data_IF_779091529515
#
_entry.id   IF_779091529515
#
_cell.length_a   1.000
_cell.length_b   1.000
_cell.length_c   1.000
_cell.angle_alpha   90.00
_cell.angle_beta   90.00
_cell.angle_gamma   90.00
#
_symmetry.space_group_name_H-M   'P 1'
#
loop_
_entity.id
_entity.type
_entity.pdbx_description
1 polymer ?
#
# COMPACT_ATOMS: atom_id res chain seq x y z
N UNK A 1 -57.71 -6.03 23.61
CA UNK A 1 -56.49 -5.92 24.07
C UNK A 1 -56.04 -7.23 23.05
N UNK A 2 -56.15 -6.66 21.30
CA UNK A 2 -55.38 -8.26 20.96
C UNK A 2 -55.01 -7.55 19.11
N UNK A 3 -55.00 -6.66 19.04
CA UNK A 3 -54.87 -5.68 17.42
C UNK A 3 -53.63 -4.84 17.67
N UNK A 4 -53.30 -4.59 18.52
CA UNK A 4 -51.30 -3.89 18.77
C UNK A 4 -50.44 -4.88 18.54
N UNK A 5 -50.44 -5.89 18.80
CA UNK A 5 -49.51 -7.08 18.85
C UNK A 5 -49.06 -7.44 17.28
N UNK A 6 -49.69 -7.24 16.40
CA UNK A 6 -49.89 -7.65 14.95
C UNK A 6 -48.91 -6.55 14.58
N UNK A 7 -49.05 -5.31 14.50
CA UNK A 7 -48.72 -3.87 14.14
C UNK A 7 -47.18 -3.86 14.27
N UNK A 8 -46.87 -4.62 15.80
CA UNK A 8 -45.60 -4.45 15.46
C UNK A 8 -44.51 -5.88 15.39
N UNK A 9 -45.16 -6.92 14.86
CA UNK A 9 -43.92 -7.59 14.31
C UNK A 9 -44.34 -7.76 12.94
N UNK A 10 -44.80 -6.57 11.96
CA UNK A 10 -44.47 -6.51 10.73
C UNK A 10 -43.57 -5.72 10.83
N UNK A 11 -43.46 -4.54 11.37
CA UNK A 11 -42.15 -3.55 10.97
C UNK A 11 -40.86 -4.23 11.01
N UNK A 12 -40.07 -5.15 11.58
CA UNK A 12 -39.78 -6.15 12.14
C UNK A 12 -39.06 -7.24 10.70
N UNK A 13 -39.71 -7.82 10.26
CA UNK A 13 -39.61 -8.43 8.59
C UNK A 13 -38.55 -7.74 7.55
N UNK A 14 -38.98 -6.37 7.60
CA UNK A 14 -38.56 -5.20 6.46
C UNK A 14 -37.07 -5.26 6.95
N UNK A 15 -36.94 -5.25 8.31
CA UNK A 15 -35.25 -5.13 8.71
C UNK A 15 -34.41 -6.36 7.81
N UNK A 16 -34.95 -7.50 8.13
CA UNK A 16 -34.43 -9.10 8.10
C UNK A 16 -33.71 -8.67 6.10
N UNK A 17 -34.75 -8.55 5.36
CA UNK A 17 -34.55 -8.61 3.76
C UNK A 17 -33.46 -7.71 3.39
N UNK A 18 -33.12 -6.27 3.84
CA UNK A 18 -32.19 -5.63 3.49
C UNK A 18 -30.75 -6.21 3.49
N UNK A 19 -30.70 -7.07 4.59
CA UNK A 19 -29.12 -7.93 4.41
C UNK A 19 -28.96 -8.89 3.54
N UNK A 20 -29.60 -9.33 3.08
CA UNK A 20 -29.80 -10.69 2.36
C UNK A 20 -28.78 -10.61 1.02
N UNK A 21 -29.01 -9.52 0.46
CA UNK A 21 -28.62 -8.97 -1.23
C UNK A 21 -27.62 -8.50 -1.34
N UNK A 22 -26.60 -8.14 0.17
CA UNK A 22 -25.64 -7.40 -0.04
C UNK A 22 -24.07 -8.16 -0.20
N UNK A 23 -23.39 -7.30 -0.67
CA UNK A 23 -22.05 -7.43 -0.87
C UNK A 23 -21.20 -6.78 -0.36
N UNK A 24 -20.43 -7.02 0.84
CA UNK A 24 -19.48 -6.08 0.90
C UNK A 24 -18.06 -5.58 0.19
N UNK A 25 -17.31 -3.92 0.19
CA UNK A 25 -16.56 -3.65 -0.30
C UNK A 25 -15.56 -3.76 0.11
N UNK A 26 -14.17 -3.83 -0.17
CA UNK A 26 -13.07 -3.71 0.41
C UNK A 26 -12.16 -3.28 -0.20
N UNK A 27 -11.42 -1.93 -0.08
CA UNK A 27 -10.21 -1.12 -0.60
C UNK A 27 -8.76 -0.95 0.15
N UNK A 28 -7.87 -1.67 -0.14
CA UNK A 28 -6.79 -1.26 0.12
C UNK A 28 -5.85 -0.62 -0.61
N UNK A 29 -4.68 0.05 -0.07
CA UNK A 29 -3.18 0.07 -0.64
C UNK A 29 -2.12 -0.11 -0.02
N UNK A 30 -1.15 -0.40 -0.37
CA UNK A 30 0.38 -0.01 0.50
C UNK A 30 0.93 1.61 0.35
N UNK A 31 0.23 2.04 0.23
CA UNK A 31 0.68 3.88 0.06
C UNK A 31 -0.47 4.19 0.47
N UNK A 32 -0.65 5.76 0.58
CA UNK A 32 -1.69 7.07 0.72
C UNK A 32 -2.27 6.93 -0.41
N UNK A 33 -3.02 5.94 -1.02
CA UNK A 33 -4.03 6.34 -2.17
C UNK A 33 -5.44 6.34 -1.83
N UNK A 34 -5.97 5.63 -0.46
CA UNK A 34 -6.94 5.58 0.26
C UNK A 34 -7.48 6.29 1.17
N UNK A 35 -8.30 7.05 0.79
CA UNK A 35 -8.56 8.14 2.26
C UNK A 35 -9.84 7.51 3.30
N UNK A 36 -9.53 7.46 4.39
CA UNK A 36 -10.82 6.83 4.53
C UNK A 36 -11.99 7.85 5.30
N UNK A 37 -13.16 7.21 4.92
CA UNK A 37 -14.60 7.96 4.53
C UNK A 37 -14.84 8.89 6.04
N UNK A 38 -14.51 10.02 5.60
CA UNK A 38 -14.96 10.66 7.33
C UNK A 38 -15.97 11.34 7.29
N UNK A 39 -17.08 10.83 6.22
CA UNK A 39 -18.62 11.34 6.45
C UNK A 39 -19.23 9.82 7.00
N UNK A 40 -19.22 9.92 8.40
CA UNK A 40 -20.34 8.94 9.00
C UNK A 40 -21.73 8.95 8.41
N UNK A 41 -22.26 8.08 6.74
CA UNK A 41 -23.16 8.13 6.20
C UNK A 41 -24.04 7.30 7.84
N UNK A 42 -25.20 7.64 8.54
CA UNK A 42 -25.74 7.28 8.98
C UNK A 42 -26.78 6.00 8.50
N UNK A 43 -26.56 5.53 7.17
CA UNK A 43 -27.03 4.73 6.56
C UNK A 43 -25.92 3.26 6.71
N UNK A 44 -26.64 2.78 7.68
CA UNK A 44 -26.13 0.53 7.38
C UNK A 44 -26.01 0.12 6.29
N UNK A 45 -26.67 -0.20 5.32
CA UNK A 45 -27.01 -0.26 3.96
C UNK A 45 -27.33 0.76 2.48
N UNK A 46 -26.06 0.74 1.67
CA UNK A 46 -25.93 1.82 0.62
C UNK A 46 -26.38 1.15 -1.01
N UNK A 47 -26.90 1.90 -1.46
CA UNK A 47 -26.94 1.93 -2.92
C UNK A 47 -26.15 1.18 -4.01
N UNK A 48 -25.66 0.66 -4.52
CA UNK A 48 -24.66 0.48 -5.73
C UNK A 48 -24.06 1.67 -6.43
N UNK A 49 -25.14 3.00 -7.20
CA UNK A 49 -24.63 3.95 -7.20
C UNK A 49 -23.69 4.90 -5.89
N UNK A 50 -24.45 4.68 -4.77
CA UNK A 50 -23.80 5.79 -3.95
C UNK A 50 -22.54 4.86 -3.37
N UNK A 51 -22.35 3.52 -3.44
CA UNK A 51 -21.17 3.02 -2.99
C UNK A 51 -20.30 3.17 -3.99
N UNK A 52 -20.60 3.16 -5.32
CA UNK A 52 -19.18 4.04 -6.72
C UNK A 52 -19.10 5.53 -5.95
N UNK A 53 -20.32 6.19 -5.52
CA UNK A 53 -19.15 7.55 -5.57
C UNK A 53 -18.28 7.65 -4.23
N UNK A 54 -19.27 7.09 -3.24
CA UNK A 54 -18.12 6.43 -1.98
C UNK A 54 -16.73 6.51 -2.37
N UNK A 55 -16.55 4.88 -2.92
CA UNK A 55 -15.40 4.51 -3.55
C UNK A 55 -14.64 5.48 -4.25
N UNK A 56 -15.14 6.30 -5.10
CA UNK A 56 -14.50 7.81 -6.16
C UNK A 56 -14.07 8.69 -5.11
N UNK A 57 -14.58 9.09 -4.05
CA UNK A 57 -14.55 10.28 -2.88
C UNK A 57 -13.44 9.41 -2.12
N UNK A 58 -13.14 8.51 -1.72
CA UNK A 58 -12.36 7.91 -1.06
C UNK A 58 -10.94 7.71 -1.81
N UNK A 59 -10.67 8.22 -2.96
CA UNK A 59 -9.51 8.41 -3.65
C UNK A 59 -8.90 8.95 -3.36
N UNK A 60 -7.52 9.32 -3.19
CA UNK A 60 -6.26 10.48 -3.50
C UNK A 60 -6.57 11.03 -4.88
N UNK A 61 -6.12 12.58 -4.73
CA UNK A 61 -5.54 12.82 -6.21
C UNK A 61 -4.65 12.31 -6.26
N UNK A 62 -3.62 11.44 -5.70
CA UNK A 62 -2.39 10.59 -6.62
C UNK A 62 -2.56 9.67 -6.60
N UNK A 63 -3.69 9.03 -6.91
CA UNK A 63 -4.08 7.17 -7.37
C UNK A 63 -3.60 6.94 -8.50
N UNK A 64 -3.31 7.94 -9.67
CA UNK A 64 -2.85 8.09 -10.78
C UNK A 64 -1.36 7.78 -10.78
N UNK A 65 -0.92 7.53 -10.17
CA UNK A 65 0.67 7.23 -9.87
C UNK A 65 0.68 5.96 -9.53
N UNK A 66 -0.36 5.20 -9.08
CA UNK A 66 -0.24 3.71 -8.83
C UNK A 66 0.03 3.55 -10.16
N UNK A 67 0.88 1.80 -10.04
CA UNK A 67 1.14 1.18 -11.55
C UNK A 67 0.15 0.25 -12.00
N UNK A 68 -0.85 -0.38 -11.07
CA UNK A 68 -2.08 -1.15 -11.19
C UNK A 68 -2.89 -1.14 -10.33
N UNK A 69 -4.40 -0.46 -10.48
CA UNK A 69 -5.08 -0.29 -9.85
C UNK A 69 -6.17 -1.84 -10.03
N UNK A 70 -6.13 -2.45 -9.39
CA UNK A 70 -6.97 -3.90 -8.96
C UNK A 70 -8.35 -3.66 -8.68
N UNK A 71 -9.35 -4.44 -9.57
CA UNK A 71 -10.98 -4.44 -8.75
C UNK A 71 -11.17 -6.02 -9.13
N UNK A 72 -11.30 -6.76 -7.63
CA UNK A 72 -11.60 -7.75 -7.88
C UNK A 72 -13.29 -8.30 -7.64
N UNK A 73 -13.55 -9.10 -8.50
CA UNK A 73 -14.83 -9.19 -8.62
C UNK A 73 -15.17 -11.01 -7.95
N UNK A 74 -15.53 -10.55 -6.72
CA UNK A 74 -15.89 -11.93 -5.91
C UNK A 74 -17.41 -11.94 -5.70
N UNK A 75 -18.07 -12.93 -6.60
CA UNK A 75 -19.49 -13.17 -6.54
C UNK A 75 -19.79 -13.98 -5.54
N UNK A 76 -21.53 -13.52 -5.37
CA UNK A 76 -22.22 -14.39 -3.61
C UNK A 76 -21.01 -14.32 -2.35
N UNK A 77 -19.93 -13.50 -2.22
CA UNK A 77 -20.10 -13.30 -0.74
C UNK A 77 -20.29 -11.86 0.20
N UNK A 78 -20.60 -12.66 1.38
CA UNK A 78 -21.27 -11.79 2.80
C UNK A 78 -20.74 -11.44 3.76
N UNK A 79 -20.34 -10.37 4.37
CA UNK A 79 -19.89 -10.02 5.54
C UNK A 79 -20.22 -11.02 6.43
N UNK A 80 -20.95 -11.83 6.57
CA UNK A 80 -20.77 -13.08 7.21
C UNK A 80 -19.66 -13.94 7.15
N UNK A 81 -19.50 -14.41 6.19
CA UNK A 81 -18.91 -15.43 5.44
C UNK A 81 -17.48 -15.11 5.48
N UNK A 82 -16.95 -14.38 6.22
CA UNK A 82 -16.08 -13.73 6.64
C UNK A 82 -15.30 -14.31 8.38
N UNK A 83 -16.54 -14.60 9.12
CA UNK A 83 -16.59 -14.99 10.47
C UNK A 83 -17.09 -16.05 10.69
N UNK A 84 -17.53 -16.79 9.70
CA UNK A 84 -18.35 -18.01 9.63
C UNK A 84 -17.11 -18.83 10.11
N UNK A 85 -17.19 -19.87 10.60
CA UNK A 85 -16.07 -20.83 11.02
C UNK A 85 -15.58 -22.28 9.52
N UNK A 86 -16.39 -22.68 9.00
CA UNK A 86 -16.48 -22.97 7.97
C UNK A 86 -15.03 -22.57 7.11
N UNK A 87 -15.39 -20.91 6.94
CA UNK A 87 -14.52 -20.07 6.02
C UNK A 87 -13.10 -19.66 6.69
N UNK A 88 -12.84 -20.06 7.62
CA UNK A 88 -11.46 -19.58 8.35
C UNK A 88 -10.49 -19.56 7.85
N UNK A 89 -10.26 -20.59 6.71
CA UNK A 89 -9.07 -20.23 6.33
C UNK A 89 -9.28 -19.90 4.79
N UNK A 90 -10.38 -19.54 4.15
CA UNK A 90 -11.12 -19.05 2.98
C UNK A 90 -10.39 -17.59 2.67
N UNK A 91 -10.47 -16.79 3.39
CA UNK A 91 -9.61 -15.20 3.20
C UNK A 91 -8.59 -15.14 3.53
N UNK A 92 -7.23 -15.87 4.05
CA UNK A 92 -6.61 -15.88 4.50
C UNK A 92 -5.22 -14.79 4.01
N UNK A 93 -4.82 -14.69 2.26
CA UNK A 93 -4.26 -13.85 1.86
C UNK A 93 -5.06 -12.35 2.03
N UNK A 94 -6.15 -12.40 1.62
CA UNK A 94 -7.26 -11.17 1.62
C UNK A 94 -6.60 -10.90 2.91
N UNK A 95 -7.43 -10.99 4.23
CA UNK A 95 -7.51 -10.71 5.48
C UNK A 95 -5.51 -10.02 5.60
N UNK A 96 -4.27 -10.80 4.88
CA UNK A 96 -3.57 -10.36 5.37
C UNK A 96 -2.92 -9.02 5.16
N UNK A 97 -3.10 -8.94 3.75
CA UNK A 97 -2.62 -7.79 2.97
C UNK A 97 -3.37 -6.39 3.00
N UNK A 98 -4.70 -6.86 3.43
CA UNK A 98 -5.67 -5.56 3.62
C UNK A 98 -5.06 -5.20 5.30
N UNK A 99 -4.85 -6.21 6.23
CA UNK A 99 -4.19 -5.91 7.36
C UNK A 99 -2.74 -5.21 7.44
N UNK A 100 -1.97 -5.45 6.37
CA UNK A 100 -0.53 -5.22 6.77
C UNK A 100 -0.31 -3.66 5.65
N UNK A 101 -1.58 -3.60 4.47
CA UNK A 101 -1.62 -1.73 4.14
C UNK A 101 -1.48 -0.97 4.90
N UNK A 102 -0.93 0.28 4.44
CA UNK A 102 -1.24 1.50 4.91
C UNK A 102 -2.18 2.08 5.04
N UNK A 103 -2.89 2.21 3.82
CA UNK A 103 -4.26 2.97 3.60
C UNK A 103 -5.12 1.63 3.42
N UNK A 104 -6.23 1.70 4.04
CA UNK A 104 -7.83 0.99 3.84
C UNK A 104 -9.02 1.67 3.91
N UNK A 105 -9.94 1.24 3.42
CA UNK A 105 -11.52 1.40 3.58
C UNK A 105 -12.13 0.29 3.10
N UNK A 106 -13.56 0.38 4.22
CA UNK A 106 -14.38 -1.10 3.86
C UNK A 106 -15.75 -0.44 3.69
N UNK A 107 -16.74 -0.65 3.22
CA UNK A 107 -18.03 -0.69 3.05
C UNK A 107 -18.49 -2.32 3.06
N UNK A 108 -19.45 -1.84 4.31
CA UNK A 108 -19.58 -3.37 4.33
C UNK A 108 -20.97 -4.38 4.08
N UNK A 109 -21.99 -3.27 3.51
CA UNK A 109 -23.36 -3.46 2.74
C UNK A 109 -23.50 -3.11 2.00
N UNK A 110 -23.24 -3.17 0.71
CA UNK A 110 -23.66 -2.79 -0.75
C UNK A 110 -24.90 -3.31 -1.40
N UNK A 111 -26.50 -3.20 -1.78
CA UNK A 111 -27.50 -3.67 -2.17
C UNK A 111 -26.42 -4.25 -3.32
N UNK A 112 -26.77 -5.06 -3.77
CA UNK A 112 -26.50 -5.59 -5.27
C UNK A 112 -25.35 -5.33 -5.41
N UNK A 113 -24.31 -5.24 -4.79
CA UNK A 113 -22.82 -5.11 -4.88
C UNK A 113 -22.62 -3.52 -5.74
N UNK A 114 -21.16 -3.83 -6.11
CA UNK A 114 -20.18 -2.31 -7.17
C UNK A 114 -20.70 -2.95 -8.63
N UNK A 115 -20.74 -1.77 -8.95
CA UNK A 115 -20.94 -1.87 -11.05
C UNK A 115 -19.16 -1.61 -10.54
N UNK A 116 -18.33 -3.22 -11.11
CA UNK A 116 -16.73 -2.70 -11.08
C UNK A 116 -16.36 -2.35 -12.44
N UNK A 117 -17.37 -2.13 -12.97
CA UNK A 117 -17.15 -2.05 -14.85
C UNK A 117 -17.32 -0.88 -14.83
N UNK A 118 -18.00 0.11 -13.65
CA UNK A 118 -18.58 1.37 -14.02
C UNK A 118 -17.42 2.44 -13.50
N UNK A 119 -16.84 1.74 -11.88
CA UNK A 119 -16.04 2.27 -11.34
C UNK A 119 -14.60 2.21 -12.14
N UNK A 120 -14.32 1.26 -12.63
CA UNK A 120 -12.98 0.93 -13.70
C UNK A 120 -13.14 1.61 -14.70
N UNK A 121 -14.06 1.76 -15.35
CA UNK A 121 -14.42 2.85 -16.69
C UNK A 121 -13.83 4.60 -15.68
N UNK A 122 -14.97 4.83 -14.84
CA UNK A 122 -14.40 5.95 -13.78
C UNK A 122 -12.86 6.19 -13.63
N UNK A 123 -12.53 5.72 -13.02
CA UNK A 123 -10.60 5.44 -12.36
C UNK A 123 -10.10 5.62 -14.02
N UNK A 124 -10.32 4.69 -14.72
CA UNK A 124 -9.72 4.56 -16.52
C UNK A 124 -9.55 5.84 -17.44
N UNK A 125 -11.01 6.60 -16.67
CA UNK A 125 -11.41 8.14 -17.58
C UNK A 125 -10.31 8.91 -16.76
N UNK A 126 -9.76 9.17 -15.56
CA UNK A 126 -9.34 9.84 -14.92
C UNK A 126 -7.94 9.94 -14.84
N UNK A 127 -7.75 8.68 -14.92
CA UNK A 127 -6.32 8.73 -14.64
C UNK A 127 -5.48 8.61 -16.25
N UNK A 128 -6.52 8.42 -17.64
CA UNK A 128 -6.11 8.14 -18.49
C UNK A 128 -5.46 6.97 -18.92
N UNK A 129 -5.81 5.98 -18.29
CA UNK A 129 -5.57 4.57 -17.98
C UNK A 129 -6.18 2.91 -18.87
N UNK A 130 -5.57 2.66 -19.39
CA UNK A 130 -5.90 1.31 -19.86
C UNK A 130 -6.60 0.30 -19.13
N UNK A 131 -8.28 -0.24 -19.24
CA UNK A 131 -8.82 -1.22 -18.77
C UNK A 131 -7.94 -2.54 -19.24
N UNK A 132 -8.01 -3.56 -18.21
CA UNK A 132 -7.28 -5.07 -18.80
C UNK A 132 -8.31 -6.15 -17.79
N UNK A 133 -8.88 -6.79 -18.95
CA UNK A 133 -9.93 -7.90 -18.37
C UNK A 133 -8.71 -8.97 -18.19
N UNK A 134 -8.57 -9.66 -17.07
CA UNK A 134 -7.43 -10.56 -16.42
C UNK A 134 -7.81 -11.48 -15.39
N UNK A 135 -7.67 -13.21 -16.17
CA UNK A 135 -8.20 -14.10 -15.33
C UNK A 135 -7.19 -14.55 -14.32
N UNK A 136 -7.32 -14.49 -13.21
CA UNK A 136 -6.38 -14.83 -11.84
C UNK A 136 -6.17 -16.12 -12.21
N UNK A 137 -6.55 -16.93 -12.80
CA UNK A 137 -6.09 -18.33 -13.07
C UNK A 137 -4.49 -18.43 -13.88
N UNK A 138 -4.66 -17.48 -15.03
CA UNK A 138 -3.42 -17.78 -15.96
C UNK A 138 -2.70 -16.69 -16.06
N UNK A 139 -3.02 -15.56 -15.20
CA UNK A 139 -2.39 -14.62 -15.13
C UNK A 139 -0.60 -13.90 -14.73
N UNK A 140 0.13 -13.36 -15.63
CA UNK A 140 1.52 -13.76 -15.55
C UNK A 140 2.00 -12.41 -15.41
N UNK A 141 3.36 -11.99 -15.42
CA UNK A 141 4.27 -10.87 -15.36
C UNK A 141 3.92 -10.05 -16.61
N UNK A 142 3.95 -10.84 -17.92
CA UNK A 142 4.08 -9.95 -18.62
C UNK A 142 2.56 -9.45 -19.30
N UNK A 143 1.33 -9.67 -18.67
CA UNK A 143 0.00 -8.79 -18.61
C UNK A 143 -0.12 -7.63 -17.83
N UNK A 144 1.39 -7.24 -17.10
CA UNK A 144 1.13 -5.94 -16.95
C UNK A 144 2.46 -4.86 -17.66
N UNK A 145 2.60 -4.56 -18.60
CA UNK A 145 3.43 -3.97 -19.88
C UNK A 145 4.28 -2.60 -18.40
N UNK A 146 5.17 -2.73 -19.31
CA UNK A 146 5.42 -1.01 -18.90
C UNK A 146 5.18 0.15 -19.36
N UNK A 147 3.58 0.38 -18.75
CA UNK A 147 3.23 2.13 -19.16
C UNK A 147 3.86 2.70 -17.85
N UNK A 148 3.45 4.20 -18.45
CA UNK A 148 3.67 5.36 -18.10
C UNK A 148 2.40 6.16 -17.04
N UNK A 149 1.09 5.15 -17.69
CA UNK A 149 -0.25 5.30 -16.87
C UNK A 149 -0.43 4.03 -16.21
N UNK A 150 -1.40 3.94 -15.51
CA UNK A 150 -1.35 2.83 -15.14
C UNK A 150 -2.24 1.81 -15.07
N UNK A 151 -2.25 0.45 -15.33
CA UNK A 151 -3.63 -0.69 -16.15
C UNK A 151 -4.43 -0.43 -14.61
N UNK A 152 -5.49 -0.46 -15.28
CA UNK A 152 -6.99 -0.51 -13.93
C UNK A 152 -7.15 -2.31 -14.65
N UNK A 153 -6.94 -3.25 -13.97
CA UNK A 153 -7.25 -4.68 -14.20
C UNK A 153 -8.39 -5.09 -13.22
N UNK A 154 -9.54 -5.68 -14.19
CA UNK A 154 -10.84 -6.34 -13.79
C UNK A 154 -10.29 -7.90 -13.57
N UNK A 155 -10.17 -8.19 -12.25
CA UNK A 155 -10.14 -9.76 -11.87
C UNK A 155 -11.30 -10.34 -11.60
N UNK A 156 -12.30 -10.71 -12.48
CA UNK A 156 -13.06 -11.50 -11.74
C UNK A 156 -12.65 -12.93 -11.63
N UNK A 157 -13.52 -13.64 -10.54
CA UNK A 157 -12.85 -14.59 -9.18
C UNK A 157 -14.41 -15.55 -9.90
N UNK A 158 -14.14 -16.69 -10.05
CA UNK A 158 -15.13 -18.06 -10.16
C UNK A 158 -15.98 -17.81 -9.30
N UNK A 159 -17.61 -17.92 -9.52
CA UNK A 159 -18.71 -17.75 -8.85
C UNK A 159 -18.94 -19.39 -8.61
N UNK A 160 -17.92 -19.95 -7.26
CA UNK A 160 -17.85 -21.16 -7.16
C UNK A 160 -18.07 -20.61 -5.31
N UNK A 161 -18.61 -21.66 -4.40
CA UNK A 161 -19.21 -21.89 -2.88
C UNK A 161 -17.62 -22.24 -2.38
N UNK A 162 -16.43 -21.91 -2.94
CA UNK A 162 -15.19 -22.99 -2.65
C UNK A 162 -14.36 -21.54 -2.69
N UNK A 163 -14.65 -20.65 -1.82
CA UNK A 163 -13.74 -19.36 -1.18
C UNK A 163 -12.56 -19.77 -0.79
N UNK A 164 -12.08 -20.84 -0.39
CA UNK A 164 -10.64 -21.22 0.05
C UNK A 164 -9.83 -21.38 -1.60
N UNK A 165 -10.53 -22.00 -2.40
CA UNK A 165 -9.86 -21.79 -4.21
C UNK A 165 -9.36 -20.15 -4.87
N UNK A 166 -11.08 -19.81 -4.13
CA UNK A 166 -10.47 -18.11 -4.82
C UNK A 166 -9.90 -17.40 -3.91
N UNK A 167 -9.35 -17.49 -2.65
CA UNK A 167 -8.01 -17.20 -1.82
C UNK A 167 -7.03 -17.88 -2.29
N UNK A 168 -6.94 -18.76 -3.41
CA UNK A 168 -5.29 -19.37 -3.91
C UNK A 168 -5.28 -18.35 -5.19
N UNK A 169 -6.07 -18.37 -5.83
CA UNK A 169 -6.17 -17.41 -7.06
C UNK A 169 -6.04 -16.23 -6.63
N UNK A 170 -6.43 -15.56 -5.73
CA UNK A 170 -6.43 -14.17 -5.02
C UNK A 170 -4.89 -14.20 -4.80
N UNK A 171 -4.08 -15.19 -4.16
CA UNK A 171 -2.60 -15.47 -3.89
C UNK A 171 -1.69 -15.30 -4.93
N UNK A 172 -1.81 -15.91 -5.91
CA UNK A 172 -1.33 -16.52 -7.25
C UNK A 172 -1.39 -14.71 -7.65
N UNK A 173 -2.15 -14.21 -7.51
CA UNK A 173 -2.55 -12.44 -8.16
C UNK A 173 -1.15 -11.81 -7.60
N UNK A 174 -1.60 -11.41 -6.42
CA UNK A 174 -0.78 -10.84 -5.45
C UNK A 174 0.94 -11.20 -5.75
N UNK A 175 1.18 -12.32 -6.11
CA UNK A 175 2.54 -12.63 -6.14
C UNK A 175 2.81 -12.61 -7.09
N UNK A 176 2.28 -12.33 -8.39
CA UNK A 176 2.49 -11.65 -9.89
C UNK A 176 2.97 -10.16 -9.87
N UNK A 177 2.14 -9.49 -9.09
CA UNK A 177 2.43 -8.29 -9.06
C UNK A 177 3.41 -7.79 -7.82
N UNK A 178 3.71 -8.48 -7.16
CA UNK A 178 5.15 -8.42 -5.87
C UNK A 178 5.97 -8.84 -6.72
N UNK A 179 6.37 -10.12 -7.88
CA UNK A 179 7.63 -10.06 -8.51
C UNK A 179 7.63 -8.88 -9.99
N UNK A 180 6.70 -8.32 -10.26
CA UNK A 180 6.48 -7.57 -11.12
C UNK A 180 7.35 -6.16 -10.45
N UNK A 181 7.08 -5.83 -8.89
CA UNK A 181 7.50 -5.15 -8.22
C UNK A 181 8.86 -4.88 -7.95
N UNK A 182 9.48 -6.04 -7.87
CA UNK A 182 10.63 -6.63 -7.64
C UNK A 182 11.32 -6.40 -9.01
N UNK A 183 10.73 -6.71 -9.80
CA UNK A 183 11.54 -6.53 -11.52
C UNK A 183 11.87 -5.22 -11.60
N UNK A 184 10.85 -4.11 -10.94
CA UNK A 184 11.19 -2.97 -11.50
C UNK A 184 11.84 -2.31 -10.80
N UNK A 185 12.33 -3.13 -9.68
CA UNK A 185 13.47 -3.00 -8.60
C UNK A 185 14.93 -3.15 -9.14
N UNK A 186 15.10 -3.77 -9.30
CA UNK A 186 16.12 -4.80 -10.02
C UNK A 186 16.44 -4.24 -11.00
N UNK A 187 15.35 -4.22 -12.16
CA UNK A 187 15.71 -3.22 -13.16
C UNK A 187 16.52 -1.89 -13.08
N UNK A 188 16.15 -1.08 -11.76
CA UNK A 188 17.12 0.20 -11.37
C UNK A 188 18.29 -0.20 -11.18
N UNK A 189 19.13 -1.75 -10.49
CA UNK A 189 20.53 -2.03 -10.44
C UNK A 189 20.50 -2.30 -11.87
N UNK A 190 22.13 -2.37 -12.13
CA UNK A 190 22.33 -3.04 -13.58
C UNK A 190 22.70 -3.79 -13.51
N UNK A 191 22.35 -5.46 -13.71
CA UNK A 191 22.39 -6.39 -14.04
C UNK A 191 23.95 -7.14 -14.65
N UNK A 192 23.96 -6.21 -15.51
CA UNK A 192 25.55 -6.17 -16.38
C UNK A 192 26.65 -6.38 -14.58
N UNK A 193 27.30 -7.58 -15.34
CA UNK A 193 28.29 -7.33 -14.19
C UNK A 193 29.55 -6.72 -14.64
N UNK A 194 30.01 -6.64 -15.66
CA UNK A 194 30.77 -5.82 -15.97
C UNK A 194 30.87 -4.35 -16.04
N UNK A 195 29.99 -3.38 -15.28
CA UNK A 195 30.16 -1.95 -14.75
C UNK A 195 31.04 -1.78 -13.97
N UNK A 196 31.55 -0.80 -14.26
CA UNK A 196 32.49 -0.16 -13.22
C UNK A 196 31.30 -0.08 -11.43
N UNK A 197 32.48 -0.33 -10.38
CA UNK A 197 31.75 -0.33 -9.45
C UNK A 197 30.90 0.73 -9.09
N UNK A 198 30.87 1.71 -9.40
CA UNK A 198 30.46 2.67 -8.96
C UNK A 198 28.91 3.40 -9.34
N UNK A 199 28.99 2.39 -10.71
CA UNK A 199 27.73 2.42 -11.81
C UNK A 199 26.38 1.34 -10.54
N UNK A 200 27.03 0.31 -10.44
CA UNK A 200 26.40 -0.52 -9.50
C UNK A 200 25.63 -0.55 -8.28
N UNK A 201 26.43 0.96 -7.68
CA UNK A 201 25.69 1.07 -6.50
C UNK A 201 25.06 2.68 -6.19
N UNK A 202 24.05 2.89 -6.05
CA UNK A 202 23.20 3.89 -6.55
C UNK A 202 23.43 4.81 -5.16
N UNK A 203 23.86 4.61 -4.24
CA UNK A 203 24.05 5.19 -2.78
C UNK A 203 25.76 5.29 -2.45
N UNK A 204 26.69 5.45 -3.39
CA UNK A 204 28.01 4.98 -3.67
C UNK A 204 28.73 6.00 -4.83
N UNK A 205 27.94 7.07 -4.85
CA UNK A 205 27.97 8.07 -5.94
C UNK A 205 29.84 8.60 -5.91
N UNK A 206 30.16 8.84 -7.13
CA UNK A 206 31.71 9.08 -6.74
C UNK A 206 32.21 10.31 -5.90
N UNK A 207 30.54 11.37 -5.95
CA UNK A 207 30.91 12.55 -5.21
C UNK A 207 30.77 12.32 -3.67
N UNK A 208 29.91 11.08 -3.10
CA UNK A 208 30.25 10.78 -1.88
C UNK A 208 31.63 10.68 -1.46
N UNK A 209 32.20 9.70 -1.83
CA UNK A 209 33.84 9.15 -1.65
C UNK A 209 34.59 10.77 -1.72
N UNK A 210 34.29 11.96 -2.37
CA UNK A 210 35.64 12.80 -2.63
C UNK A 210 34.98 13.58 -1.57
N UNK A 211 33.90 13.85 -1.04
CA UNK A 211 33.20 14.38 0.51
C UNK A 211 34.10 13.99 1.10
N UNK A 212 33.95 12.33 1.90
CA UNK A 212 34.15 11.79 2.86
C UNK A 212 35.61 11.56 2.86
N UNK A 213 36.37 11.49 1.86
CA UNK A 213 37.83 12.06 1.75
C UNK A 213 38.44 12.84 2.03
N UNK A 214 37.98 13.91 1.58
CA UNK A 214 38.33 15.50 2.14
C UNK A 214 37.98 15.89 3.10
N UNK A 215 36.95 15.21 3.82
CA UNK A 215 36.43 15.55 5.12
C UNK A 215 37.71 14.80 6.38
N UNK A 216 38.09 13.61 5.81
CA UNK A 216 39.00 12.86 6.80
C UNK A 216 39.81 13.34 6.71
N UNK A 217 40.60 14.25 5.28
CA UNK A 217 41.93 14.65 5.29
C UNK A 217 41.48 16.00 6.18
N UNK A 218 40.34 16.66 6.22
CA UNK A 218 40.33 17.74 7.18
C UNK A 218 40.62 17.75 8.32
N UNK A 219 39.73 16.59 9.01
CA UNK A 219 39.42 15.92 10.32
C UNK A 219 41.46 15.80 10.65
N UNK A 220 42.08 14.98 9.36
CA UNK A 220 43.17 14.56 10.48
C UNK A 220 44.04 16.00 10.73
N UNK A 221 44.32 17.14 9.34
CA UNK A 221 44.98 18.48 9.88
C UNK A 221 44.43 18.90 10.88
N UNK A 222 43.61 18.94 11.15
CA UNK A 222 42.81 19.89 12.87
C UNK A 222 42.98 18.38 13.93
N UNK A 223 43.04 17.30 13.70
CA UNK A 223 43.19 16.35 15.20
C UNK A 223 44.76 16.79 15.18
N UNK A 224 45.27 16.97 14.74
CA UNK A 224 47.33 17.33 14.43
C UNK A 224 47.23 18.51 15.45
N UNK A 225 46.96 19.54 14.26
CA UNK A 225 46.38 20.52 14.95
C UNK A 225 46.33 21.18 16.48
N UNK A 226 45.14 20.27 17.02
CA UNK A 226 44.57 20.07 18.36
C UNK A 226 45.14 19.72 19.19
N UNK A 227 45.97 18.51 18.83
CA UNK A 227 46.89 17.88 19.83
C UNK A 227 48.36 19.06 20.23
N UNK A 228 48.89 19.40 19.08
CA UNK A 228 49.70 20.52 19.62
C UNK A 228 49.42 21.97 19.96
N UNK A 229 47.96 22.05 19.88
CA UNK A 229 47.97 23.16 20.91
C UNK A 229 47.66 22.80 22.39
N UNK A 230 46.90 21.59 22.62
CA UNK A 230 46.86 20.88 23.94
C UNK A 230 48.23 20.32 24.21
N UNK A 231 49.29 20.80 23.78
CA UNK A 231 50.84 20.15 24.40
C UNK A 231 51.34 21.30 25.19
N UNK A 232 50.66 23.15 24.79
CA UNK A 232 51.05 24.15 25.48
C UNK A 232 51.13 23.93 26.90
N UNK A 233 52.52 23.50 27.51
CA UNK A 233 52.25 23.94 28.87
C UNK A 233 52.78 25.69 29.26
N UNK A 234 51.80 26.14 29.96
CA UNK A 234 52.16 27.80 31.03
C UNK A 234 53.81 27.29 32.19
N UNK A 235 54.46 27.93 31.98
CA UNK A 235 55.41 27.22 32.93
C UNK A 235 54.85 28.51 33.99
N UNK A 236 54.91 27.46 35.40
CA UNK A 236 54.62 27.77 37.24
C UNK A 236 55.21 28.45 37.76
N UNK A 237 56.24 28.56 37.60
CA UNK A 237 57.36 29.71 38.08
C UNK A 237 58.62 30.55 37.46
N UNK A 238 58.51 31.80 37.02
CA UNK A 238 58.91 32.40 36.80
C UNK A 238 59.89 33.45 38.03
N UNK A 239 60.52 32.78 38.72
CA UNK A 239 61.31 33.43 39.90
C UNK A 239 62.97 33.80 39.07
N UNK A 240 63.16 34.99 38.83
CA UNK A 240 64.33 35.14 38.91
C UNK A 240 65.28 35.18 39.56
N UNK A 241 66.09 34.36 39.70
CA UNK A 241 67.28 33.90 39.89
C UNK A 241 67.82 35.08 40.64
N UNK A 242 68.01 36.15 41.89
CA UNK A 242 68.79 37.26 41.46
C UNK A 242 70.18 36.55 42.47
N UNK A 243 71.28 37.31 41.67
CA UNK A 243 72.74 36.53 42.07
C UNK A 243 72.65 37.22 43.47
N UNK A 244 73.01 36.99 44.78
CA UNK A 244 74.02 37.75 45.53
C UNK A 244 75.31 37.61 45.27
N UNK A 245 75.63 39.26 45.40
CA UNK A 245 77.01 39.80 45.20
C UNK A 245 77.12 39.78 46.89
N UNK A 246 78.83 39.17 47.19
CA UNK A 246 79.49 38.83 48.34
C UNK A 246 79.77 40.56 48.57
#
# INVERSE_FOLDING_TARGET
MKIYTAALLSTLASAVLAFENTVPCLMWSPKDYIKPVTEASNQLVISNTDATLRILSSLSSDICSAKVIALLDQPEVHSNDFTRYDNKHAFTQLKEHASQAHSRSDIEYVTGGVDVQAVAKKIATKCDAAIATLDASTISVDDFPEQTTPVVAIVPLPNTNNFEGNDALLGRFFRVLEQKADEALTRRAPSNTNLPIFAKYQLFTPGIFMVLGVSILFLFIAGTGLTWLMGIQTPVRMEAVKQKKN
#
